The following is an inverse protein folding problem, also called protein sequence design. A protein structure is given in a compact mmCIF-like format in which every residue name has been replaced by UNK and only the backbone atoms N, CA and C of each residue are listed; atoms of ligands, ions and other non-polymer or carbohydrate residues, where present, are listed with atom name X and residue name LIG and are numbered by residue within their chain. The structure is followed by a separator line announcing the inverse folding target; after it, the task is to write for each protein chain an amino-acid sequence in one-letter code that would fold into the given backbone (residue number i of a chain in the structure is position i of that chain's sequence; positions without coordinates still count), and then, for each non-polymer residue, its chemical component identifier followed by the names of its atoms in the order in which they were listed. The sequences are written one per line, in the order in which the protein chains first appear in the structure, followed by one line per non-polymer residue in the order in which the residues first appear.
data_IF_816350744306
#
_entry.id   IF_816350744306
#
_cell.length_a   1.000
_cell.length_b   1.000
_cell.length_c   1.000
_cell.angle_alpha   90.00
_cell.angle_beta   90.00
_cell.angle_gamma   90.00
#
_symmetry.space_group_name_H-M   'P 1'
#
loop_
_entity.id
_entity.type
_entity.pdbx_description
1 polymer ?
#
# COMPACT_ATOMS: atom_id res chain seq x y z
N UNK A 1 11.04 22.07 12.09
CA UNK A 1 10.14 21.21 11.67
C UNK A 1 10.71 20.15 10.22
N UNK A 2 11.93 20.02 9.63
CA UNK A 2 12.17 18.85 9.03
C UNK A 2 12.47 17.62 9.70
N UNK A 3 13.15 17.83 10.99
CA UNK A 3 13.20 17.19 12.29
C UNK A 3 12.36 16.17 12.87
N UNK A 4 11.55 17.47 13.37
CA UNK A 4 10.09 16.48 13.78
C UNK A 4 9.36 15.80 12.39
N UNK A 5 9.36 16.22 11.07
CA UNK A 5 8.78 15.04 10.15
C UNK A 5 9.54 14.05 9.87
N UNK A 6 10.66 13.43 10.28
CA UNK A 6 11.41 12.33 10.34
C UNK A 6 10.89 11.84 11.61
N UNK A 7 11.08 12.42 12.56
CA UNK A 7 10.73 11.33 14.26
C UNK A 7 9.04 11.02 13.85
N UNK A 8 7.88 11.96 13.14
CA UNK A 8 6.92 11.70 13.19
C UNK A 8 6.75 10.81 11.94
N UNK A 9 7.51 10.47 11.11
CA UNK A 9 7.31 9.18 9.88
C UNK A 9 8.44 7.95 10.45
N UNK A 10 9.26 7.98 11.36
CA UNK A 10 9.51 7.05 12.35
C UNK A 10 8.86 6.39 12.95
N UNK A 11 7.97 7.39 13.83
CA UNK A 11 7.02 6.95 14.72
C UNK A 11 5.73 5.81 14.00
N UNK A 12 5.58 6.58 12.58
CA UNK A 12 4.62 5.89 11.91
C UNK A 12 4.58 5.01 11.50
N UNK A 13 6.01 4.63 10.89
CA UNK A 13 6.10 3.34 10.47
C UNK A 13 6.17 2.09 11.58
N UNK A 14 6.96 2.51 12.81
CA UNK A 14 6.68 1.99 14.14
C UNK A 14 5.66 1.30 14.20
N UNK A 15 4.56 2.15 14.33
CA UNK A 15 3.23 1.90 14.91
C UNK A 15 2.72 0.95 13.60
N UNK A 16 2.92 1.29 12.20
CA UNK A 16 2.76 0.36 11.53
C UNK A 16 2.87 -0.93 11.51
N UNK A 17 3.87 -0.89 11.52
CA UNK A 17 4.82 -2.71 12.09
C UNK A 17 3.95 -3.08 13.09
N UNK A 18 4.08 -2.29 14.15
CA UNK A 18 3.53 -2.82 15.19
C UNK A 18 1.92 -3.21 14.80
N UNK A 19 0.69 -2.43 14.91
CA UNK A 19 -0.75 -3.01 14.00
C UNK A 19 -0.42 -3.84 13.11
N UNK A 20 0.18 -4.13 12.14
CA UNK A 20 0.37 -5.29 11.71
C UNK A 20 0.92 -6.13 11.91
N UNK A 21 1.52 -6.92 12.84
CA UNK A 21 2.08 -7.77 13.57
C UNK A 21 0.75 -8.18 14.80
N UNK A 22 0.05 -7.30 15.40
CA UNK A 22 -1.21 -7.50 16.12
C UNK A 22 -2.68 -7.94 15.66
N UNK A 23 -2.87 -7.67 14.11
CA UNK A 23 -3.51 -7.69 13.60
C UNK A 23 -3.54 -9.14 12.69
N UNK A 24 -2.62 -9.55 12.30
CA UNK A 24 -2.30 -10.73 11.61
C UNK A 24 -2.41 -11.91 12.92
N UNK A 25 -1.68 -11.58 13.79
CA UNK A 25 -1.78 -12.74 15.18
C UNK A 25 -3.09 -12.81 15.69
N UNK A 26 -4.08 -11.46 15.58
CA UNK A 26 -5.44 -11.44 15.70
C UNK A 26 -6.31 -12.31 15.14
N UNK A 27 -6.35 -12.23 13.75
CA UNK A 27 -6.54 -13.29 12.75
C UNK A 27 -6.38 -14.20 12.43
N UNK A 28 -4.74 -14.30 12.63
CA UNK A 28 -4.76 -16.04 12.76
C UNK A 28 -5.35 -16.97 13.68
N UNK A 29 -5.42 -16.17 15.20
CA UNK A 29 -5.88 -17.01 16.31
C UNK A 29 -7.53 -17.29 15.94
N UNK A 30 -8.21 -16.28 15.68
CA UNK A 30 -9.99 -16.52 15.24
C UNK A 30 -10.13 -16.87 13.70
N UNK A 31 -9.74 -16.88 12.88
CA UNK A 31 -10.12 -17.10 11.34
C UNK A 31 -8.71 -18.15 10.63
N UNK A 32 -7.66 -18.28 11.14
CA UNK A 32 -6.66 -18.92 10.30
C UNK A 32 -6.35 -18.54 9.34
N UNK A 33 -5.91 -17.20 9.51
CA UNK A 33 -5.77 -15.96 8.21
C UNK A 33 -5.13 -15.15 8.63
N UNK A 34 -3.22 -14.62 7.86
CA UNK A 34 -2.99 -13.95 8.03
C UNK A 34 -3.47 -12.79 6.91
N UNK A 35 -4.30 -11.26 7.50
CA UNK A 35 -4.50 -10.66 6.36
C UNK A 35 -3.15 -9.96 5.64
N UNK A 36 -2.03 -9.89 5.85
CA UNK A 36 -0.88 -8.61 6.15
C UNK A 36 0.37 -9.97 5.32
N UNK A 37 -0.09 -10.65 4.39
CA UNK A 37 0.52 -11.90 3.75
C UNK A 37 2.04 -10.80 2.79
N UNK A 38 3.29 -11.66 2.38
CA UNK A 38 3.64 -11.06 1.22
C UNK A 38 2.97 -10.89 0.02
N UNK A 39 2.11 -12.05 0.03
CA UNK A 39 1.07 -12.11 -1.05
C UNK A 39 0.39 -10.97 -1.27
N UNK A 40 -0.30 -10.49 -0.61
CA UNK A 40 -1.05 -9.31 0.04
C UNK A 40 -0.80 -8.05 -0.74
N UNK A 41 0.30 -8.06 0.36
CA UNK A 41 1.39 -6.40 0.03
C UNK A 41 2.07 -6.55 -1.62
N UNK A 42 2.09 -7.42 -2.27
CA UNK A 42 2.55 -7.30 -3.70
C UNK A 42 1.58 -7.07 -4.60
N UNK A 43 0.07 -7.07 -4.32
CA UNK A 43 -0.63 -7.03 -4.70
C UNK A 43 -1.08 -5.77 -4.62
N UNK A 44 -1.38 -5.31 -3.21
CA UNK A 44 -1.29 -3.71 -3.02
C UNK A 44 -0.39 -2.69 -3.82
N UNK A 45 0.76 -3.48 -4.09
CA UNK A 45 1.86 -2.50 -4.87
C UNK A 45 1.08 -2.39 -6.00
N UNK A 46 0.49 -3.09 -6.72
CA UNK A 46 0.39 -3.43 -7.99
C UNK A 46 -0.41 -1.82 -8.46
N UNK A 47 -1.71 -1.57 -8.09
CA UNK A 47 -2.18 -0.07 -7.84
C UNK A 47 -1.28 0.63 -8.26
N UNK A 48 -0.26 1.39 -7.39
CA UNK A 48 0.65 2.33 -7.31
C UNK A 48 1.65 2.41 -7.94
N UNK A 49 2.37 1.15 -8.92
CA UNK A 49 3.09 0.34 -9.67
C UNK A 49 2.12 1.36 -11.20
N UNK A 50 0.95 0.49 -11.58
CA UNK A 50 0.09 1.04 -12.41
C UNK A 50 -0.27 2.59 -12.28
N UNK A 51 -0.39 3.17 -11.80
CA UNK A 51 -0.67 5.12 -11.34
C UNK A 51 0.43 5.31 -11.71
N UNK A 52 1.78 4.80 -11.64
CA UNK A 52 3.71 5.56 -11.73
C UNK A 52 3.35 5.62 -12.69
N UNK A 53 3.66 3.95 -13.81
CA UNK A 53 3.87 3.83 -15.12
C UNK A 53 2.81 5.13 -15.99
N UNK A 54 1.58 5.09 -15.71
CA UNK A 54 0.46 6.26 -16.73
C UNK A 54 1.05 7.15 -15.91
N UNK A 55 0.99 7.75 -15.32
CA UNK A 55 1.27 9.38 -14.97
C UNK A 55 2.86 9.55 -15.67
N UNK A 56 3.69 8.80 -15.18
CA UNK A 56 4.97 9.07 -15.58
C UNK A 56 5.66 8.72 -17.41
N UNK A 57 5.44 7.67 -17.56
CA UNK A 57 5.59 7.26 -18.99
C UNK A 57 4.31 7.55 -19.98
N UNK A 58 3.63 7.32 -19.86
CA UNK A 58 2.11 7.05 -20.77
C UNK A 58 1.36 8.43 -20.49
N UNK A 59 1.61 9.30 -20.01
CA UNK A 59 1.03 10.85 -20.09
C UNK A 59 -0.58 10.97 -20.73
N UNK A 60 -1.08 9.66 -20.68
CA UNK A 60 -2.44 9.99 -21.73
C UNK A 60 -3.44 9.88 -20.95
N UNK A 61 -4.83 10.56 -21.14
CA UNK A 61 -5.63 11.29 -20.18
C UNK A 61 -6.41 10.02 -19.88
N UNK A 62 -7.01 9.29 -20.99
CA UNK A 62 -7.64 7.95 -20.94
C UNK A 62 -7.01 6.70 -20.45
N UNK A 63 -5.43 6.84 -20.38
CA UNK A 63 -5.28 5.83 -19.91
C UNK A 63 -4.80 6.02 -18.73
N UNK A 64 -5.09 7.43 -17.71
CA UNK A 64 -5.13 7.76 -16.45
C UNK A 64 -5.82 7.43 -15.97
N UNK A 65 -7.67 7.43 -16.59
CA UNK A 65 -8.70 7.23 -15.89
C UNK A 65 -8.95 5.43 -15.90
N UNK A 66 -8.23 5.04 -16.91
CA UNK A 66 -8.66 3.51 -16.62
C UNK A 66 -7.41 3.12 -15.44
N UNK A 67 -6.94 3.71 -15.32
CA UNK A 67 -5.34 3.17 -14.57
C UNK A 67 -6.17 3.27 -12.56
N UNK A 68 -6.47 4.47 -12.70
CA UNK A 68 -7.54 5.07 -11.17
C UNK A 68 -8.43 3.51 -11.18
N UNK A 69 -9.51 3.34 -12.60
CA UNK A 69 -10.55 2.21 -12.45
C UNK A 69 -9.51 1.05 -11.93
N UNK A 70 -8.98 0.61 -12.81
CA UNK A 70 -8.16 -1.09 -12.45
C UNK A 70 -7.42 -0.94 -10.71
N UNK A 71 -6.76 0.21 -10.43
CA UNK A 71 -6.46 0.69 -9.58
C UNK A 71 -7.22 0.00 -8.48
N UNK A 72 -8.61 0.57 -8.13
CA UNK A 72 -9.56 0.89 -7.58
C UNK A 72 -10.11 -0.61 -7.40
N UNK A 73 -10.26 -1.47 -8.74
CA UNK A 73 -10.73 -2.91 -8.81
C UNK A 73 -9.67 -3.52 -8.15
N UNK A 74 -8.24 -3.51 -8.03
CA UNK A 74 -7.66 -4.28 -7.32
C UNK A 74 -7.73 -3.97 -5.95
N UNK A 75 -7.82 -3.01 -5.41
CA UNK A 75 -8.01 -2.84 -4.19
C UNK A 75 -8.92 -2.85 -3.81
N UNK A 76 -10.79 -2.67 -3.95
CA UNK A 76 -11.70 -3.68 -3.61
C UNK A 76 -11.64 -5.12 -3.71
N UNK A 77 -11.12 -5.43 -4.95
CA UNK A 77 -10.85 -7.45 -5.03
C UNK A 77 -9.82 -7.45 -3.63
N UNK A 78 -8.95 -6.95 -2.85
CA UNK A 78 -8.07 -7.46 -2.56
C UNK A 78 -8.97 -7.60 -0.66
N UNK A 79 -9.81 -6.40 -0.50
CA UNK A 79 -10.30 -5.78 0.22
C UNK A 79 -11.67 -7.15 0.59
N UNK A 80 -12.50 -7.12 -0.53
CA UNK A 80 -13.26 -8.37 -1.06
C UNK A 80 -12.56 -9.79 -0.26
N UNK A 81 -11.77 -9.93 -0.64
CA UNK A 81 -10.80 -11.54 -0.46
C UNK A 81 -10.76 -11.76 1.02
N UNK A 82 -10.05 -10.65 1.43
CA UNK A 82 -9.85 -10.43 2.93
C UNK A 82 -11.40 -10.70 3.65
N UNK A 83 -12.20 -9.80 3.22
CA UNK A 83 -13.23 -9.95 4.30
C UNK A 83 -14.13 -11.73 3.68
N UNK A 84 -13.49 -11.92 2.93
CA UNK A 84 -14.50 -13.31 2.93
C UNK A 84 -14.19 -14.08 3.73
N UNK A 85 -13.14 -13.71 4.28
CA UNK A 85 -12.02 -14.98 5.22
C UNK A 85 -11.90 -14.15 6.73
N UNK A 86 -12.59 -13.23 6.97
CA UNK A 86 -12.20 -12.58 8.25
C UNK A 86 -13.37 -11.29 8.59
N UNK A 87 -13.53 -10.72 9.41
CA UNK A 87 -14.35 -9.88 9.84
C UNK A 87 -14.39 -8.63 8.96
N UNK A 88 -15.04 -7.72 8.86
CA UNK A 88 -15.56 -6.14 8.43
C UNK A 88 -14.15 -5.40 8.72
N UNK A 89 -13.59 -5.12 9.98
CA UNK A 89 -12.96 -4.40 10.98
C UNK A 89 -11.54 -5.43 10.72
N UNK A 90 -11.57 -6.22 10.31
CA UNK A 90 -9.99 -6.26 10.15
C UNK A 90 -9.66 -6.40 8.47
N UNK A 91 -10.76 -6.62 7.52
CA UNK A 91 -10.82 -6.60 6.17
C UNK A 91 -9.81 -4.91 6.09
N UNK A 92 -11.16 -4.19 6.39
CA UNK A 92 -10.94 -2.47 6.42
C UNK A 92 -9.54 -2.08 7.09
N UNK A 93 -9.25 -2.91 8.24
CA UNK A 93 -7.70 -2.15 9.19
C UNK A 93 -6.57 -3.05 8.17
N UNK A 94 -6.66 -4.11 7.48
CA UNK A 94 -5.69 -4.94 6.52
C UNK A 94 -5.46 -3.74 5.63
N UNK A 95 -7.00 -3.60 4.79
CA UNK A 95 -6.34 -2.99 3.46
C UNK A 95 -5.77 -1.61 3.91
N UNK A 96 -6.34 -0.70 4.81
CA UNK A 96 -6.08 0.18 5.53
C UNK A 96 -4.43 0.10 5.45
N UNK A 97 -3.96 -0.42 6.28
CA UNK A 97 -1.96 -0.65 6.32
C UNK A 97 -1.63 -1.07 5.18
N UNK A 98 -2.14 -2.06 4.48
CA UNK A 98 -1.51 -2.67 2.84
C UNK A 98 -1.98 -0.98 2.21
N UNK A 99 -2.53 -0.67 1.85
CA UNK A 99 -2.05 0.88 1.44
C UNK A 99 -1.07 1.99 1.54
N UNK A 100 -0.89 2.01 3.30
CA UNK A 100 -0.16 2.65 3.28
C UNK A 100 1.61 2.34 3.05
N UNK A 101 1.50 0.65 3.09
CA UNK A 101 2.66 -0.11 2.58
C UNK A 101 3.00 0.18 1.43
N UNK A 102 2.01 0.15 0.51
CA UNK A 102 2.27 1.12 -0.99
C UNK A 102 2.56 2.24 -1.62
N UNK A 103 2.19 2.64 -0.81
CA UNK A 103 2.07 4.68 -1.15
C UNK A 103 4.03 4.65 -0.11
N UNK A 104 3.94 3.73 0.60
CA UNK A 104 5.39 3.65 1.18
C UNK A 104 6.51 4.00 -0.10
N UNK A 105 6.40 2.73 -0.41
CA UNK A 105 7.01 2.07 -1.67
C UNK A 105 6.99 3.05 -2.47
N UNK A 106 5.65 3.53 -2.85
CA UNK A 106 5.67 4.34 -4.51
C UNK A 106 6.52 5.63 -4.10
N UNK A 107 6.45 6.43 -2.70
CA UNK A 107 7.27 7.28 -2.50
C UNK A 107 8.96 7.01 -2.43
N UNK A 108 8.83 6.16 -2.02
CA UNK A 108 10.08 5.46 -2.05
C UNK A 108 11.10 5.16 -3.60
N UNK A 109 10.54 4.95 -4.71
CA UNK A 109 10.72 4.77 -5.95
C UNK A 109 10.40 5.97 -6.73
N UNK A 110 9.96 7.05 -6.32
CA UNK A 110 9.71 8.44 -6.87
C UNK A 110 11.07 9.38 -6.15
N UNK A 111 11.39 8.71 -5.26
CA UNK A 111 12.69 9.69 -4.40
C UNK A 111 13.87 8.91 -4.97
N UNK A 112 13.96 7.90 -5.52
CA UNK A 112 15.09 7.23 -6.20
C UNK A 112 15.29 7.84 -7.13
N UNK A 113 14.40 7.93 -8.53
CA UNK A 113 14.84 8.52 -9.49
C UNK A 113 14.88 9.80 -9.73
N UNK A 114 14.69 10.53 -8.48
CA UNK A 114 14.93 12.08 -8.48
C UNK A 114 16.23 12.07 -8.35
N UNK A 115 16.96 11.09 -7.66
CA UNK A 115 18.65 10.94 -7.28
C UNK A 115 19.67 11.22 -8.70
N UNK A 116 19.28 10.40 -9.68
CA UNK A 116 20.21 11.05 -10.82
C UNK A 116 20.14 12.07 -11.80
N UNK A 117 19.20 12.76 -11.51
CA UNK A 117 19.04 14.43 -12.51
C UNK A 117 19.78 15.13 -11.67
N UNK A 118 20.44 15.23 -10.52
CA UNK A 118 21.26 15.80 -9.55
C UNK A 118 22.76 15.64 -9.93
N UNK A 119 22.78 14.53 -11.08
CA UNK A 119 24.41 14.53 -11.16
C UNK A 119 24.95 14.20 -12.55
N UNK A 120 24.20 14.64 -13.47
CA UNK A 120 23.69 15.23 -14.76
C UNK A 120 24.12 16.71 -14.86
#
# INVERSE_FOLDING_TARGET
MIITAIFCAIVFVIAMVYFSIRLNRYSDEKYDYEPISFLNIFLMMTPFVLIGCVFFIFKSEENQILAIIFSTIIVLGNFLYIKNKTDLYVALSAVFVLIFVGLLFFVALLASSRRDDYYD
#
